data_IF_878540229344
#
_entry.id   IF_878540229344
#
_cell.length_a   1.000
_cell.length_b   1.000
_cell.length_c   1.000
_cell.angle_alpha   90.00
_cell.angle_beta   90.00
_cell.angle_gamma   90.00
#
_symmetry.space_group_name_H-M   'P 1'
#
loop_
_entity.id
_entity.type
_entity.pdbx_description
1 polymer ?
#
# COMPACT_ATOMS: atom_id res chain seq x y z
N UNK A 1 -22.32 42.65 0.02
CA UNK A 1 -22.01 41.48 -0.45
C UNK A 1 -20.70 41.09 0.38
N UNK A 2 -20.77 40.51 1.75
CA UNK A 2 -19.36 40.43 3.05
C UNK A 2 -18.87 38.94 2.27
N UNK A 3 -17.48 39.26 1.71
CA UNK A 3 -16.99 38.14 2.08
C UNK A 3 -16.24 37.36 3.11
N UNK A 4 -16.79 36.16 3.74
CA UNK A 4 -16.43 35.33 4.88
C UNK A 4 -14.87 35.45 5.08
N UNK A 5 -14.21 35.58 6.81
CA UNK A 5 -13.03 35.30 6.77
C UNK A 5 -12.37 34.42 6.56
N UNK A 6 -11.43 34.48 5.37
CA UNK A 6 -10.61 34.40 4.53
C UNK A 6 -9.42 33.18 5.29
N UNK A 7 -9.61 32.60 6.09
CA UNK A 7 -8.68 31.61 6.57
C UNK A 7 -8.43 30.32 5.65
N UNK A 8 -8.08 30.40 4.41
CA UNK A 8 -7.11 29.22 3.89
C UNK A 8 -6.41 28.62 4.89
N UNK A 9 -7.01 27.50 5.74
CA UNK A 9 -6.61 26.71 6.43
C UNK A 9 -5.52 26.20 4.90
N UNK A 10 -4.35 26.25 5.06
CA UNK A 10 -3.03 25.41 4.27
C UNK A 10 -3.02 23.67 4.95
N UNK A 11 -3.46 23.28 3.78
CA UNK A 11 -3.80 21.63 4.23
C UNK A 11 -2.56 20.97 4.56
N UNK A 12 -1.14 21.78 4.51
CA UNK A 12 0.17 21.10 4.79
C UNK A 12 0.47 21.88 6.57
N UNK A 13 -0.16 22.47 6.94
CA UNK A 13 -0.06 22.88 8.22
C UNK A 13 -1.29 21.87 9.34
N UNK A 14 -2.60 21.69 8.51
CA UNK A 14 -3.84 21.13 9.31
C UNK A 14 -3.39 19.32 9.26
N UNK A 15 -2.43 19.15 8.01
CA UNK A 15 -2.22 17.23 8.23
C UNK A 15 -0.49 17.63 9.28
N UNK A 16 0.23 18.67 9.17
CA UNK A 16 0.90 18.88 10.45
C UNK A 16 0.79 18.96 11.42
N UNK A 17 -0.02 19.66 11.67
CA UNK A 17 -1.04 19.60 13.37
C UNK A 17 -1.19 18.64 13.49
N UNK A 18 -2.71 17.97 12.80
CA UNK A 18 -2.70 16.22 12.82
C UNK A 18 -1.70 15.25 13.46
N UNK A 19 -0.74 15.33 12.53
CA UNK A 19 0.97 14.19 13.06
C UNK A 19 0.94 14.94 14.05
N UNK A 20 1.45 15.71 14.57
CA UNK A 20 2.03 16.45 15.68
C UNK A 20 1.38 16.33 17.10
N UNK A 21 -0.52 16.26 17.23
CA UNK A 21 -1.17 15.93 18.12
C UNK A 21 -0.73 14.43 18.05
N UNK A 22 -1.15 13.81 17.14
CA UNK A 22 -1.09 11.82 17.36
C UNK A 22 0.46 11.77 18.16
N UNK A 23 1.59 12.42 17.30
CA UNK A 23 2.69 12.46 17.64
C UNK A 23 3.22 12.71 19.41
N UNK A 24 2.27 13.55 19.83
CA UNK A 24 2.28 13.90 21.25
C UNK A 24 1.17 12.79 22.37
N UNK A 25 0.30 12.23 21.52
CA UNK A 25 -0.57 11.12 22.42
C UNK A 25 0.38 9.86 22.30
N UNK A 26 0.96 9.67 21.03
CA UNK A 26 2.28 8.07 21.01
C UNK A 26 3.02 8.46 20.20
N UNK A 27 4.22 8.50 20.53
CA UNK A 27 5.50 8.80 19.94
C UNK A 27 5.87 7.56 19.09
N UNK A 28 5.22 6.79 19.21
CA UNK A 28 5.55 5.23 18.75
C UNK A 28 4.71 4.87 17.20
N UNK A 29 3.91 5.84 16.93
CA UNK A 29 3.00 5.99 16.05
C UNK A 29 3.55 6.29 14.50
N UNK A 30 4.90 7.19 14.22
CA UNK A 30 5.86 7.60 13.28
C UNK A 30 6.67 6.12 12.93
N UNK A 31 6.74 5.35 13.67
CA UNK A 31 7.19 3.40 13.28
C UNK A 31 5.25 2.77 12.96
N UNK A 32 4.66 3.26 13.32
CA UNK A 32 3.32 2.32 12.37
C UNK A 32 3.44 2.73 11.19
N UNK A 33 3.12 1.44 10.43
CA UNK A 33 2.76 1.60 8.83
C UNK A 33 1.89 2.05 8.76
N UNK A 34 0.60 2.15 9.61
CA UNK A 34 -0.51 2.45 9.09
C UNK A 34 -0.76 4.06 8.94
N UNK A 35 0.28 4.68 9.67
CA UNK A 35 0.31 6.09 9.93
C UNK A 35 1.11 6.62 8.90
N UNK A 36 2.84 5.88 8.93
CA UNK A 36 3.51 6.47 7.49
C UNK A 36 2.32 6.14 6.34
N UNK A 37 1.59 4.96 6.02
CA UNK A 37 1.26 5.46 4.70
C UNK A 37 0.01 6.33 4.65
N UNK A 38 -0.55 6.23 5.21
CA UNK A 38 -1.57 7.09 5.32
C UNK A 38 -1.36 9.26 5.59
N UNK A 39 -0.43 9.54 6.11
CA UNK A 39 0.01 10.64 5.95
C UNK A 39 1.28 10.88 4.91
N UNK A 40 1.58 9.93 4.13
CA UNK A 40 2.30 9.60 3.01
C UNK A 40 1.20 10.39 1.65
N UNK A 41 0.18 9.01 1.80
CA UNK A 41 -0.79 9.65 0.93
C UNK A 41 -1.61 10.10 0.53
N UNK A 42 -1.94 11.02 1.76
CA UNK A 42 -2.48 12.45 1.85
C UNK A 42 -1.79 13.24 1.62
N UNK A 43 -0.07 13.59 1.86
CA UNK A 43 0.75 14.44 1.66
C UNK A 43 1.14 14.28 -0.24
N UNK A 44 0.75 13.06 -0.43
CA UNK A 44 1.18 12.97 -2.12
C UNK A 44 0.03 13.58 -2.88
N UNK A 45 -1.06 13.02 -2.19
CA UNK A 45 -2.52 13.44 -2.90
C UNK A 45 -2.34 15.39 -3.24
N UNK A 46 -2.22 15.92 -1.88
CA UNK A 46 -2.42 17.37 -1.86
C UNK A 46 -1.25 17.78 -3.15
N UNK A 47 0.28 17.25 -3.25
CA UNK A 47 1.26 17.68 -3.63
C UNK A 47 1.10 17.09 -5.26
N UNK A 48 1.03 15.98 -5.45
CA UNK A 48 0.80 15.86 -7.04
C UNK A 48 -0.40 15.80 -7.55
N UNK A 49 -1.52 15.61 -7.05
CA UNK A 49 -2.60 15.01 -7.78
C UNK A 49 -2.77 16.38 -8.45
N UNK A 50 -2.75 17.84 -8.06
CA UNK A 50 -3.01 19.06 -8.86
C UNK A 50 -2.41 19.09 -10.18
N UNK A 51 -0.89 19.05 -10.13
CA UNK A 51 -0.32 19.06 -11.48
C UNK A 51 -0.69 17.53 -12.26
N UNK A 52 -1.23 16.40 -11.83
CA UNK A 52 -1.46 15.34 -12.96
C UNK A 52 -2.83 15.60 -13.38
N UNK A 53 -3.63 16.45 -12.81
CA UNK A 53 -5.31 16.38 -13.38
C UNK A 53 -5.51 17.44 -13.91
N UNK A 54 -4.62 18.48 -14.05
CA UNK A 54 -4.24 19.72 -15.09
C UNK A 54 -3.50 19.07 -16.24
N UNK A 55 -2.55 17.90 -16.51
CA UNK A 55 -2.31 17.39 -17.95
C UNK A 55 -3.82 17.13 -18.83
N UNK A 56 -4.91 17.05 -18.58
CA UNK A 56 -6.06 16.46 -19.54
C UNK A 56 -7.09 17.28 -18.70
N UNK A 57 -8.10 18.17 -19.60
CA UNK A 57 -8.98 18.71 -19.22
C UNK A 57 -10.16 17.90 -19.66
N UNK A 58 -11.27 17.29 -19.18
CA UNK A 58 -12.26 16.40 -19.91
C UNK A 58 -13.53 17.49 -19.46
N UNK A 59 -14.03 17.42 -20.86
CA UNK A 59 -15.24 18.51 -20.39
C UNK A 59 -16.65 17.86 -20.23
N UNK A 60 -16.46 16.26 -20.34
CA UNK A 60 -17.66 15.55 -19.58
C UNK A 60 -17.64 15.29 -18.28
N UNK A 61 -18.84 15.92 -17.26
CA UNK A 61 -19.04 15.22 -16.00
C UNK A 61 -18.54 14.11 -15.38
N UNK A 62 -18.61 12.31 -16.64
CA UNK A 62 -18.16 11.29 -16.07
C UNK A 62 -16.70 11.59 -15.97
N UNK A 63 -16.05 11.52 -17.07
CA UNK A 63 -14.63 11.76 -17.83
C UNK A 63 -14.05 11.96 -16.72
N UNK A 64 -14.03 13.25 -16.54
CA UNK A 64 -13.82 14.25 -15.46
C UNK A 64 -13.87 13.66 -13.79
N UNK A 65 -15.01 12.97 -13.63
CA UNK A 65 -14.83 12.13 -12.28
C UNK A 65 -13.90 11.22 -12.27
N UNK A 66 -13.82 10.39 -13.47
CA UNK A 66 -12.83 9.14 -13.81
C UNK A 66 -11.24 9.82 -13.43
N UNK A 67 -11.10 10.84 -14.41
CA UNK A 67 -10.16 11.59 -14.05
C UNK A 67 -9.15 12.09 -12.77
N UNK A 68 -10.06 12.76 -11.57
CA UNK A 68 -10.15 12.95 -10.59
C UNK A 68 -9.56 11.38 -9.89
N UNK A 69 -10.45 10.33 -10.00
CA UNK A 69 -10.19 9.32 -8.98
C UNK A 69 -8.69 8.65 -9.32
N UNK A 70 -8.64 8.89 -10.85
CA UNK A 70 -7.24 8.03 -11.48
C UNK A 70 -5.85 9.03 -10.73
N UNK A 71 -6.16 10.07 -10.77
CA UNK A 71 -5.11 11.47 -10.12
C UNK A 71 -4.88 10.84 -9.28
N UNK A 72 -5.96 10.93 -8.39
CA UNK A 72 -5.74 10.95 -6.78
C UNK A 72 -4.97 9.73 -6.55
N UNK A 73 -5.62 8.29 -7.12
CA UNK A 73 -4.90 6.92 -7.35
C UNK A 73 -3.53 7.26 -7.90
N UNK A 74 -3.00 7.94 -8.57
CA UNK A 74 -1.43 7.91 -9.31
C UNK A 74 -0.86 8.66 -7.91
N UNK A 75 -1.24 9.85 -7.41
CA UNK A 75 -0.62 10.39 -6.30
C UNK A 75 -0.36 9.75 -5.11
N UNK A 76 -1.61 9.23 -4.66
CA UNK A 76 -1.19 8.23 -3.47
C UNK A 76 -0.15 7.25 -3.34
N UNK A 77 -0.27 6.09 -4.86
CA UNK A 77 0.15 5.48 -5.24
C UNK A 77 1.94 5.71 -5.02
N UNK A 78 2.20 6.68 -5.95
CA UNK A 78 3.64 7.26 -6.11
C UNK A 78 4.31 7.69 -4.58
N UNK A 79 3.41 8.48 -4.10
CA UNK A 79 3.79 8.97 -2.73
C UNK A 79 4.33 7.52 -2.01
N UNK A 80 3.40 6.85 -2.04
CA UNK A 80 3.52 5.14 -0.76
C UNK A 80 3.71 4.23 -1.40
N UNK A 81 4.34 4.15 -2.34
CA UNK A 81 4.90 2.94 -3.30
C UNK A 81 5.97 2.48 -3.08
N UNK A 82 7.15 3.10 -2.19
CA UNK A 82 8.72 2.26 -2.20
C UNK A 82 8.42 1.80 -0.50
N UNK A 83 7.36 2.28 0.47
CA UNK A 83 7.34 1.85 1.48
C UNK A 83 5.99 0.31 1.51
N UNK A 84 5.25 0.37 0.40
CA UNK A 84 4.60 -0.52 -0.04
C UNK A 84 4.77 -1.51 -0.37
N UNK A 85 6.33 -1.59 -1.17
CA UNK A 85 6.80 -2.37 -2.03
C UNK A 85 7.91 -3.29 -0.37
N UNK A 86 8.51 -2.18 0.56
CA UNK A 86 9.35 -2.61 1.88
C UNK A 86 8.64 -3.41 2.70
N UNK A 87 6.92 -2.91 2.70
CA UNK A 87 6.24 -4.10 3.93
C UNK A 87 5.28 -4.56 3.23
N UNK A 88 4.71 -4.65 2.47
CA UNK A 88 3.66 -5.84 1.79
C UNK A 88 4.47 -6.39 0.85
N UNK A 89 5.50 -6.18 0.22
CA UNK A 89 6.17 -6.99 -1.13
C UNK A 89 5.66 -7.19 -2.39
N UNK A 90 4.54 -6.40 -2.35
CA UNK A 90 3.73 -6.90 -3.29
C UNK A 90 3.26 -5.26 -3.64
N UNK A 91 2.88 -5.36 -5.66
CA UNK A 91 2.45 -4.68 -6.07
C UNK A 91 1.31 -4.55 -7.04
N UNK A 92 0.37 -4.13 -6.60
CA UNK A 92 -0.93 -4.07 -7.58
C UNK A 92 -0.97 -3.50 -8.60
N UNK A 93 -0.92 -4.61 -10.02
CA UNK A 93 -0.75 -3.68 -10.88
C UNK A 93 -2.44 -3.38 -11.89
N UNK A 94 -3.11 -4.03 -11.30
CA UNK A 94 -4.74 -2.96 -11.42
C UNK A 94 -5.00 -1.66 -10.92
N UNK A 95 -4.13 -1.73 -9.59
CA UNK A 95 -4.40 -0.19 -8.85
C UNK A 95 -5.51 0.41 -9.54
N UNK A 96 -5.35 1.10 -10.41
CA UNK A 96 -5.94 2.51 -11.34
C UNK A 96 -7.49 1.85 -11.14
N UNK A 97 -7.44 0.55 -11.72
CA UNK A 97 -8.94 0.18 -11.81
C UNK A 97 -9.60 -0.33 -11.21
N UNK A 98 -9.15 -0.98 -10.19
CA UNK A 98 -9.58 -1.35 -8.82
C UNK A 98 -9.37 -0.03 -8.14
N UNK A 99 -8.92 1.41 -8.01
CA UNK A 99 -9.37 2.32 -6.84
C UNK A 99 -10.54 3.22 -7.36
N UNK A 100 -11.07 2.83 -9.16
CA UNK A 100 -11.88 3.55 -10.11
C UNK A 100 -13.29 3.02 -8.81
N UNK A 101 -13.70 2.15 -8.57
CA UNK A 101 -14.47 1.41 -8.21
C UNK A 101 -14.32 1.26 -6.43
N UNK A 102 -12.90 0.70 -5.98
CA UNK A 102 -13.00 0.59 -4.13
C UNK A 102 -12.99 1.84 -3.26
N UNK A 103 -12.44 3.03 -4.34
CA UNK A 103 -12.73 4.31 -3.91
C UNK A 103 -14.05 4.80 -3.61
N UNK A 104 -14.39 5.11 -4.23
CA UNK A 104 -16.31 5.58 -4.28
C UNK A 104 -17.08 4.09 -3.27
N UNK A 105 -16.97 2.87 -3.95
CA UNK A 105 -17.25 1.74 -2.37
C UNK A 105 -17.01 2.41 -1.74
N UNK A 106 -15.55 2.56 -0.89
CA UNK A 106 -15.45 2.66 0.50
C UNK A 106 -15.69 4.10 0.63
N UNK A 107 -16.28 5.20 0.45
CA UNK A 107 -16.76 6.29 0.75
C UNK A 107 -18.19 6.13 0.93
N UNK A 108 -19.07 5.17 0.25
CA UNK A 108 -20.40 4.96 0.29
C UNK A 108 -20.27 3.83 1.52
N UNK A 109 -19.60 2.42 1.80
CA UNK A 109 -19.45 2.00 3.22
C UNK A 109 -19.22 2.95 4.24
N UNK A 110 -18.41 3.97 4.41
CA UNK A 110 -17.71 4.76 5.08
C UNK A 110 -19.26 5.37 5.83
N UNK A 111 -19.96 6.10 4.98
CA UNK A 111 -21.40 6.82 5.37
C UNK A 111 -22.56 5.81 5.85
N UNK A 112 -22.50 4.50 5.05
CA UNK A 112 -23.20 4.21 5.65
C UNK A 112 -23.16 3.22 7.44
N UNK A 113 -21.67 3.22 7.52
CA UNK A 113 -21.22 3.04 8.59
C UNK A 113 -21.15 4.29 9.90
N UNK A 114 -21.16 5.04 9.23
CA UNK A 114 -21.46 6.45 10.13
C UNK A 114 -22.94 6.62 10.57
N UNK A 115 -23.86 6.59 9.07
CA UNK A 115 -24.90 6.14 9.54
C UNK A 115 -25.62 5.16 10.90
N UNK A 116 -24.94 4.03 10.57
CA UNK A 116 -25.49 3.10 11.50
C UNK A 116 -25.15 3.21 13.13
N UNK A 117 -23.78 3.67 12.81
CA UNK A 117 -23.67 4.13 14.49
C UNK A 117 -24.63 5.03 15.17
N UNK A 118 -25.04 6.28 13.90
CA UNK A 118 -25.98 7.54 14.45
C UNK A 118 -27.03 6.95 14.74
N UNK A 119 -27.65 5.87 13.92
CA UNK A 119 -29.03 5.50 13.81
C UNK A 119 -29.35 3.80 14.48
N UNK A 120 -28.46 3.57 15.52
CA UNK A 120 -28.34 2.75 16.02
C UNK A 120 -29.62 2.21 17.27
N UNK A 121 -30.09 3.47 17.93
CA UNK A 121 -31.00 3.23 18.80
C UNK A 121 -32.48 3.14 17.89
N UNK A 122 -32.80 3.38 16.51
CA UNK A 122 -33.73 3.18 16.28
C UNK A 122 -33.51 1.50 15.19
N UNK A 123 -33.58 0.68 16.07
CA UNK A 123 -34.08 -0.75 15.47
C UNK A 123 -33.99 -0.84 13.75
N UNK A 124 -35.40 -0.65 13.54
CA UNK A 124 -35.89 -1.15 12.14
C UNK A 124 -35.19 -0.12 11.23
N UNK A 125 -34.93 1.15 11.27
CA UNK A 125 -33.81 2.10 10.91
C UNK A 125 -32.26 1.52 10.49
N UNK A 126 -31.75 1.06 11.52
CA UNK A 126 -30.27 0.41 11.81
C UNK A 126 -30.31 -0.77 11.25
N UNK A 127 -31.45 -2.00 10.98
CA UNK A 127 -31.49 -3.31 10.15
C UNK A 127 -31.33 -3.19 8.69
N UNK A 128 -32.27 -1.81 8.40
CA UNK A 128 -32.30 -1.16 7.16
C UNK A 128 -30.46 -0.52 6.12
N UNK A 129 -30.31 0.42 7.16
CA UNK A 129 -28.90 0.45 7.02
C UNK A 129 -27.82 -0.73 6.83
N UNK A 130 -28.05 -0.70 7.93
CA UNK A 130 -27.29 -2.71 7.92
C UNK A 130 -27.09 -3.66 6.49
N UNK A 131 -28.28 -4.12 6.54
CA UNK A 131 -28.58 -4.42 4.90
C UNK A 131 -28.06 -4.08 3.91
N UNK A 132 -27.74 -2.32 3.53
CA UNK A 132 -27.22 -1.92 2.78
C UNK A 132 -25.86 -1.76 3.08
N UNK A 133 -25.10 -1.44 4.07
CA UNK A 133 -24.29 -1.76 4.28
C UNK A 133 -23.26 -2.76 3.56
N UNK A 134 -23.76 -4.21 4.15
CA UNK A 134 -23.23 -5.28 4.10
C UNK A 134 -23.46 -5.68 2.48
N UNK A 135 -24.75 -5.33 1.74
CA UNK A 135 -24.76 -5.46 0.45
C UNK A 135 -23.68 -4.57 -0.11
N UNK A 136 -23.23 -3.08 0.13
CA UNK A 136 -22.02 -2.57 -0.70
C UNK A 136 -20.61 -2.89 -0.42
N UNK A 137 -20.64 -3.49 0.84
CA UNK A 137 -19.19 -4.21 1.55
C UNK A 137 -19.14 -5.51 0.46
N UNK A 138 -20.45 -5.98 0.13
CA UNK A 138 -20.17 -7.57 -0.90
C UNK A 138 -20.04 -7.23 -2.27
N UNK A 139 -20.59 -6.20 -2.61
CA UNK A 139 -20.35 -5.42 -4.32
C UNK A 139 -18.93 -5.25 -4.16
N UNK A 140 -18.60 -4.55 -3.75
CA UNK A 140 -17.03 -3.80 -3.30
C UNK A 140 -16.08 -5.46 -3.27
N UNK A 141 -16.46 -6.44 -2.55
CA UNK A 141 -15.31 -7.24 -2.44
C UNK A 141 -15.57 -7.98 -3.41
N UNK A 142 -16.73 -8.56 -3.87
CA UNK A 142 -17.04 -9.08 -5.59
C UNK A 142 -16.15 -8.04 -6.37
N UNK A 143 -16.01 -6.68 -6.37
CA UNK A 143 -15.00 -6.44 -7.65
C UNK A 143 -13.56 -6.62 -7.39
N UNK A 144 -13.08 -6.55 -5.98
CA UNK A 144 -11.75 -6.81 -5.76
C UNK A 144 -11.36 -8.54 -6.20
N UNK A 145 -12.39 -9.28 -5.48
CA UNK A 145 -11.80 -10.83 -6.18
C UNK A 145 -11.73 -10.92 -7.48
N UNK A 146 -12.56 -10.46 -8.41
CA UNK A 146 -12.56 -10.23 -9.99
C UNK A 146 -11.47 -9.44 -10.61
N UNK A 147 -11.19 -8.54 -9.83
CA UNK A 147 -9.61 -8.06 -9.83
C UNK A 147 -8.29 -8.50 -9.79
N UNK A 148 -8.69 -9.81 -8.39
CA UNK A 148 -7.43 -10.85 -7.76
C UNK A 148 -7.23 -11.47 -9.03
N UNK A 149 -8.61 -12.31 -9.47
CA UNK A 149 -8.75 -13.25 -10.27
C UNK A 149 -8.24 -13.18 -11.79
N UNK A 150 -7.58 -11.70 -12.21
CA UNK A 150 -6.79 -11.45 -13.38
C UNK A 150 -5.44 -11.61 -13.71
N UNK A 151 -4.82 -12.07 -14.39
CA UNK A 151 -3.73 -12.54 -14.62
C UNK A 151 -2.99 -11.58 -14.63
N UNK A 152 -1.66 -11.49 -13.76
CA UNK A 152 -0.55 -10.60 -13.57
C UNK A 152 -1.13 -9.81 -12.75
N UNK A 153 -2.51 -9.64 -11.86
CA UNK A 153 -2.88 -8.63 -10.43
C UNK A 153 -2.27 -8.26 -9.97
N UNK A 154 -1.34 -9.53 -9.26
CA UNK A 154 -0.35 -8.99 -8.38
C UNK A 154 0.97 -9.32 -8.57
N UNK A 155 2.07 -8.23 -8.46
CA UNK A 155 3.25 -8.64 -8.77
C UNK A 155 4.04 -9.10 -7.53
N UNK A 156 4.38 -10.08 -7.15
CA UNK A 156 4.19 -10.35 -5.54
C UNK A 156 5.57 -10.93 -5.67
N UNK A 157 6.06 -11.17 -3.88
CA UNK A 157 7.62 -12.14 -4.21
C UNK A 157 8.50 -10.70 -4.58
N UNK A 158 8.25 -9.26 -4.29
CA UNK A 158 9.26 -8.21 -4.74
C UNK A 158 10.01 -8.07 -3.33
N UNK A 159 10.93 -8.42 -3.18
CA UNK A 159 11.62 -8.14 -1.66
C UNK A 159 13.03 -6.87 -1.98
N UNK A 160 12.14 -6.05 -1.09
CA UNK A 160 12.99 -4.59 -1.37
C UNK A 160 13.77 -4.63 0.25
N UNK A 161 15.11 -3.97 0.38
CA UNK A 161 15.20 -3.47 1.75
C UNK A 161 15.22 -2.19 2.46
N UNK A 162 15.51 -2.19 3.27
CA UNK A 162 15.47 -0.34 3.96
C UNK A 162 16.38 0.75 2.99
N UNK A 163 17.50 -0.05 2.82
CA UNK A 163 18.11 1.00 1.96
C UNK A 163 17.64 1.12 0.70
N UNK A 164 17.27 0.12 0.05
CA UNK A 164 16.63 0.26 -1.68
C UNK A 164 14.94 0.64 -1.38
N UNK A 165 14.59 0.41 -0.22
CA UNK A 165 13.48 1.37 -0.14
C UNK A 165 13.67 3.43 0.12
N UNK A 166 14.70 3.50 0.94
CA UNK A 166 15.10 4.87 0.60
C UNK A 166 15.47 5.89 -0.91
N UNK A 167 16.36 4.70 -1.35
CA UNK A 167 16.76 4.87 -2.94
C UNK A 167 15.60 5.22 -3.65
N UNK A 168 14.23 4.53 -3.80
CA UNK A 168 13.26 4.51 -4.32
C UNK A 168 12.30 5.93 -4.29
N UNK A 169 12.41 6.21 -2.95
CA UNK A 169 12.05 7.72 -1.85
C UNK A 169 12.90 8.96 -2.65
N UNK A 170 13.49 8.66 -2.82
CA UNK A 170 14.58 9.82 -3.24
C UNK A 170 14.23 9.75 -5.03
N UNK A 171 14.43 8.84 -5.52
CA UNK A 171 14.37 8.85 -7.01
C UNK A 171 13.22 9.49 -7.27
N UNK A 172 11.67 9.42 -6.53
CA UNK A 172 10.91 9.96 -6.30
C UNK A 172 10.76 11.39 -6.12
N UNK A 173 11.26 11.62 -4.99
CA UNK A 173 11.11 13.00 -4.89
C UNK A 173 11.83 14.05 -5.76
N UNK A 174 13.19 13.40 -6.23
CA UNK A 174 13.92 14.24 -7.43
C UNK A 174 13.12 14.06 -8.25
N UNK A 175 12.44 13.13 -9.05
CA UNK A 175 11.50 13.18 -10.26
C UNK A 175 10.09 14.31 -10.31
N UNK A 176 9.58 14.58 -8.86
CA UNK A 176 8.81 15.71 -8.56
C UNK A 176 9.80 16.77 -8.79
N UNK A 177 10.69 17.20 -7.77
CA UNK A 177 11.70 18.31 -8.12
C UNK A 177 11.92 18.35 -9.62
N UNK A 178 11.72 17.84 -10.48
CA UNK A 178 12.31 18.13 -11.64
C UNK A 178 11.12 18.94 -12.19
N UNK A 179 9.94 18.30 -12.02
CA UNK A 179 8.42 19.09 -12.63
C UNK A 179 8.08 20.48 -11.87
N UNK A 180 8.77 20.67 -10.56
CA UNK A 180 8.26 21.92 -9.78
C UNK A 180 9.55 22.52 -10.05
N UNK A 181 10.69 22.81 -10.20
CA UNK A 181 11.71 23.46 -9.95
C UNK A 181 12.16 23.15 -12.13
N UNK A 182 11.67 22.64 -12.96
CA UNK A 182 11.88 22.53 -14.01
C UNK A 182 13.77 22.41 -14.69
N UNK A 183 14.33 22.16 -13.32
CA UNK A 183 15.79 21.82 -13.46
C UNK A 183 16.25 20.22 -14.08
N UNK A 184 16.54 20.15 -14.93
CA UNK A 184 17.42 18.97 -15.50
C UNK A 184 17.97 18.54 -14.53
N UNK A 185 18.78 18.88 -13.83
CA UNK A 185 19.94 18.64 -12.95
C UNK A 185 19.54 17.38 -12.01
N UNK A 186 18.25 17.41 -11.34
CA UNK A 186 17.67 16.21 -10.50
C UNK A 186 17.05 14.97 -11.47
N UNK A 187 17.07 15.22 -12.62
CA UNK A 187 17.14 14.26 -13.32
C UNK A 187 18.64 12.83 -13.33
N UNK A 188 19.58 14.32 -13.10
CA UNK A 188 20.71 13.23 -13.08
C UNK A 188 21.12 12.84 -11.74
N UNK A 189 20.17 13.12 -11.04
CA UNK A 189 20.17 12.77 -9.63
C UNK A 189 19.77 11.50 -9.34
N UNK A 190 18.05 11.39 -9.76
CA UNK A 190 17.40 10.24 -9.68
C UNK A 190 18.17 9.35 -10.48
N UNK A 191 18.63 9.38 -11.91
CA UNK A 191 19.09 8.63 -13.02
C UNK A 191 20.88 7.57 -11.81
N UNK A 192 21.50 8.58 -10.66
CA UNK A 192 22.34 7.77 -10.16
C UNK A 192 22.17 7.53 -9.29
N UNK A 193 20.58 7.47 -8.44
CA UNK A 193 19.95 6.49 -7.61
C UNK A 193 19.23 5.35 -7.90
N UNK A 194 18.94 5.32 -9.19
CA UNK A 194 18.43 4.22 -9.85
C UNK A 194 19.44 3.67 -10.29
N UNK A 195 20.54 3.99 -10.72
CA UNK A 195 21.51 3.28 -10.86
C UNK A 195 22.33 2.47 -9.08
N UNK A 196 22.06 3.37 -8.57
CA UNK A 196 22.44 2.76 -7.00
C UNK A 196 21.38 1.53 -6.25
N UNK A 197 20.31 1.79 -6.84
CA UNK A 197 18.95 0.66 -6.43
C UNK A 197 19.26 -0.25 -6.75
N UNK A 198 19.81 -0.40 -8.70
CA UNK A 198 19.84 -1.17 -9.05
C UNK A 198 21.11 -2.18 -9.28
N UNK A 199 22.17 -1.38 -8.35
CA UNK A 199 23.49 -2.00 -8.07
C UNK A 199 23.34 -2.86 -6.58
N UNK A 200 22.72 -2.08 -5.60
CA UNK A 200 21.92 -2.71 -4.46
C UNK A 200 21.50 -3.85 -4.28
N UNK A 201 20.03 -3.98 -5.64
CA UNK A 201 19.53 -5.23 -5.77
C UNK A 201 20.58 -6.32 -7.04
N UNK A 202 21.41 -5.96 -7.13
CA UNK A 202 22.46 -6.77 -7.79
C UNK A 202 23.01 -7.35 -6.88
N UNK A 203 23.51 -6.69 -5.72
CA UNK A 203 24.63 -7.61 -4.96
C UNK A 203 23.84 -7.99 -3.47
N UNK A 204 22.59 -7.79 -3.32
CA UNK A 204 21.61 -8.38 -2.92
C UNK A 204 20.70 -9.61 -3.31
N UNK A 205 21.09 -9.64 -4.44
CA UNK A 205 20.40 -10.81 -5.17
C UNK A 205 21.08 -11.70 -5.17
N UNK A 206 22.37 -11.76 -4.76
CA UNK A 206 23.77 -12.66 -4.48
C UNK A 206 23.87 -13.08 -3.38
N UNK A 207 23.09 -12.09 -2.75
CA UNK A 207 23.14 -12.42 -1.00
C UNK A 207 21.90 -13.52 -0.96
N UNK A 208 20.90 -13.03 -1.69
CA UNK A 208 19.75 -14.19 -1.66
C UNK A 208 19.84 -15.51 -1.15
N UNK A 209 20.79 -16.06 -2.39
CA UNK A 209 21.22 -16.81 -2.41
C UNK A 209 21.49 -17.77 -1.35
N UNK A 210 21.24 -17.58 0.02
CA UNK A 210 21.81 -17.88 1.58
C UNK A 210 22.23 -19.58 1.19
N UNK A 211 23.60 -19.92 1.68
CA UNK A 211 23.81 -21.41 1.92
C UNK A 211 22.79 -22.02 2.80
N UNK A 212 22.31 -23.20 3.14
CA UNK A 212 21.57 -23.98 3.34
C UNK A 212 21.49 -23.29 5.36
N UNK A 213 19.82 -22.72 5.09
CA UNK A 213 19.59 -22.01 6.25
C UNK A 213 18.67 -23.04 6.85
N UNK A 214 18.77 -22.89 8.46
CA UNK A 214 17.64 -23.57 9.20
C UNK A 214 16.90 -22.73 10.06
N UNK A 215 15.75 -22.25 9.88
CA UNK A 215 14.65 -21.21 10.12
C UNK A 215 13.45 -21.90 11.44
N UNK A 216 13.29 -21.82 12.66
CA UNK A 216 12.39 -22.67 13.65
C UNK A 216 11.46 -21.90 13.77
N UNK A 217 10.37 -22.21 13.67
CA UNK A 217 8.91 -21.06 13.98
C UNK A 217 8.24 -21.93 14.98
N UNK A 218 8.17 -20.63 16.00
CA UNK A 218 7.00 -21.04 17.19
C UNK A 218 5.69 -20.25 16.40
N UNK A 219 4.39 -20.89 16.39
CA UNK A 219 3.47 -20.09 15.85
C UNK A 219 2.67 -20.82 16.49
N UNK A 220 2.03 -20.21 17.71
CA UNK A 220 0.50 -20.17 18.58
C UNK A 220 0.27 -21.84 19.01
N UNK A 221 1.52 -22.60 19.75
CA UNK A 221 1.40 -23.84 20.11
C UNK A 221 1.93 -25.18 19.22
N UNK A 222 2.09 -24.26 17.64
CA UNK A 222 3.18 -25.18 16.38
C UNK A 222 4.26 -25.10 16.35
N UNK A 223 5.52 -25.83 16.68
CA UNK A 223 6.76 -25.53 15.90
C UNK A 223 6.57 -25.57 14.40
N UNK A 224 7.45 -25.06 13.84
CA UNK A 224 7.34 -25.40 12.48
C UNK A 224 9.15 -25.30 11.96
N UNK A 225 10.09 -26.10 11.47
CA UNK A 225 11.56 -26.12 10.97
C UNK A 225 11.14 -25.78 9.38
N UNK A 226 11.88 -24.73 8.86
CA UNK A 226 12.40 -24.55 7.24
C UNK A 226 13.66 -24.79 7.43
N UNK A 227 13.98 -25.82 6.59
CA UNK A 227 14.96 -25.72 6.03
C UNK A 227 15.12 -25.47 4.57
N UNK A 228 16.10 -24.42 4.07
CA UNK A 228 16.12 -23.60 3.11
C UNK A 228 17.72 -23.76 2.17
N UNK A 229 17.37 -24.60 1.24
CA UNK A 229 18.55 -24.85 0.61
C UNK A 229 18.34 -24.45 -0.97
N UNK A 230 19.42 -24.10 -1.59
CA UNK A 230 19.30 -23.42 -2.90
C UNK A 230 17.99 -23.18 -3.65
N UNK A 231 17.03 -21.99 -2.86
CA UNK A 231 16.05 -21.91 -3.45
C UNK A 231 14.85 -22.89 -3.49
N UNK A 232 15.14 -24.16 -2.87
CA UNK A 232 14.28 -24.74 -2.33
C UNK A 232 13.97 -24.78 -0.79
N UNK A 233 12.16 -24.90 -0.22
CA UNK A 233 12.22 -25.19 1.19
C UNK A 233 11.39 -26.57 1.37
N UNK A 234 11.94 -27.22 2.29
CA UNK A 234 11.55 -28.08 2.74
C UNK A 234 10.66 -27.82 4.35
N UNK A 235 9.77 -27.86 4.36
CA UNK A 235 8.78 -27.53 5.65
C UNK A 235 8.35 -28.79 6.23
N UNK A 236 8.89 -28.86 7.59
CA UNK A 236 8.72 -29.94 8.90
C UNK A 236 8.19 -28.95 9.40
N UNK A 237 6.16 -29.87 9.58
CA UNK A 237 5.60 -29.26 10.43
C UNK A 237 4.01 -30.14 10.61
N UNK A 238 3.26 -30.02 11.72
CA UNK A 238 2.11 -30.91 11.95
C UNK A 238 1.36 -30.45 10.84
N UNK A 239 0.56 -31.63 10.61
CA UNK A 239 -0.86 -31.14 9.28
C UNK A 239 -1.39 -30.37 9.73
N UNK A 240 -1.71 -29.79 11.02
CA UNK A 240 -2.76 -29.41 11.27
C UNK A 240 -2.37 -27.63 10.67
N UNK A 241 -1.08 -27.36 10.57
CA UNK A 241 -0.63 -25.81 10.38
C UNK A 241 -0.10 -26.03 8.82
N UNK A 242 -0.21 -27.28 8.34
CA UNK A 242 -0.34 -27.32 7.34
C UNK A 242 -1.59 -26.87 5.79
N UNK A 243 -2.26 -27.15 6.61
CA UNK A 243 -3.92 -27.36 6.26
C UNK A 243 -4.31 -25.36 6.63
N UNK A 244 -3.44 -25.13 7.22
CA UNK A 244 -3.32 -23.27 7.71
C UNK A 244 -2.87 -22.75 6.39
N UNK A 245 -3.16 -22.38 5.61
CA UNK A 245 -2.40 -21.34 4.63
C UNK A 245 -2.35 -20.13 4.86
N UNK A 246 -3.66 -19.54 5.98
CA UNK A 246 -3.03 -17.94 5.84
C UNK A 246 -1.81 -17.93 7.15
N UNK A 247 -2.05 -18.98 8.36
CA UNK A 247 -0.66 -18.72 9.30
C UNK A 247 0.24 -18.81 8.88
N UNK A 248 0.77 -20.06 7.30
CA UNK A 248 2.07 -20.33 6.84
C UNK A 248 2.50 -18.56 5.69
N UNK A 249 0.85 -18.29 5.59
CA UNK A 249 1.18 -16.94 4.12
C UNK A 249 1.61 -16.05 5.59
N UNK A 250 1.39 -15.53 6.56
CA UNK A 250 1.60 -14.75 7.74
C UNK A 250 3.21 -14.88 8.48
N UNK A 251 3.37 -15.63 9.04
CA UNK A 251 4.38 -15.94 9.72
C UNK A 251 5.71 -16.66 8.92
N UNK A 252 5.42 -17.65 8.08
CA UNK A 252 6.80 -18.34 7.45
C UNK A 252 6.89 -17.80 5.81
N UNK A 253 6.09 -17.20 5.19
CA UNK A 253 5.91 -17.00 4.09
C UNK A 253 7.79 -15.50 3.83
N UNK A 254 7.39 -14.60 4.34
CA UNK A 254 8.30 -13.34 4.66
C UNK A 254 9.47 -13.89 4.50
N UNK A 255 10.12 -14.84 5.21
CA UNK A 255 11.36 -15.23 5.46
C UNK A 255 11.73 -16.67 4.45
N UNK A 256 10.90 -16.94 4.02
CA UNK A 256 11.42 -17.89 2.51
C UNK A 256 11.15 -16.62 1.34
N UNK A 257 10.55 -15.76 0.83
CA UNK A 257 10.79 -14.60 0.11
C UNK A 257 12.47 -13.92 0.46
N UNK A 258 12.52 -13.65 1.57
CA UNK A 258 13.92 -13.29 1.96
C UNK A 258 14.44 -14.43 1.71
N UNK A 259 14.45 -15.28 2.03
CA UNK A 259 16.02 -16.42 1.04
C UNK A 259 15.33 -16.75 -0.28
N UNK A 260 14.76 -15.92 -1.05
CA UNK A 260 14.98 -16.64 -2.40
C UNK A 260 14.40 -17.67 -2.62
N UNK A 261 13.44 -18.24 -2.33
CA UNK A 261 13.12 -19.28 -2.23
C UNK A 261 12.08 -19.63 -3.27
N UNK A 262 12.25 -20.27 -4.85
CA UNK A 262 11.45 -20.16 -5.44
C UNK A 262 10.66 -21.82 -6.43
N UNK A 263 10.95 -23.09 -5.30
CA UNK A 263 10.70 -23.98 -5.19
C UNK A 263 9.71 -24.43 -3.68
N UNK A 264 8.84 -25.02 -4.16
CA UNK A 264 8.20 -25.34 -2.67
C UNK A 264 8.24 -27.18 -2.55
N UNK A 265 8.69 -27.65 -2.22
CA UNK A 265 8.73 -29.26 -1.64
C UNK A 265 7.71 -29.22 -0.10
N UNK A 266 6.82 -29.20 0.23
CA UNK A 266 6.07 -29.82 1.72
C UNK A 266 6.48 -31.41 1.76
N UNK A 267 7.32 -31.52 2.75
CA UNK A 267 7.83 -33.42 3.22
C UNK A 267 6.68 -33.97 4.26
#
# INVERSE_FOLDING_TARGET
MAKPFGHRTNIYNTLAASAFVLLLVNPYLIMSVGFQLSYLAVLGIVYVQAPLYRLWEIDNAFGDWVWKITTVSIAAQLATFALGLLYFHQFPVYFLFSNLFVIPGAFVILLLGIGLLIFSFWSVLAAGIGKLLSLAIYIVNQGVFFIEGLPFSLLSDIYINTLQSWLLIGVVVLILLVFDVKKFQFMYGAFVLSIGFFFAQHVNHRSYVKPASLSVYSINGYGAVDFIQNSRSYLFTDSALLSDEDRVRFHIRPNRVRSGVRKRQSL
#
